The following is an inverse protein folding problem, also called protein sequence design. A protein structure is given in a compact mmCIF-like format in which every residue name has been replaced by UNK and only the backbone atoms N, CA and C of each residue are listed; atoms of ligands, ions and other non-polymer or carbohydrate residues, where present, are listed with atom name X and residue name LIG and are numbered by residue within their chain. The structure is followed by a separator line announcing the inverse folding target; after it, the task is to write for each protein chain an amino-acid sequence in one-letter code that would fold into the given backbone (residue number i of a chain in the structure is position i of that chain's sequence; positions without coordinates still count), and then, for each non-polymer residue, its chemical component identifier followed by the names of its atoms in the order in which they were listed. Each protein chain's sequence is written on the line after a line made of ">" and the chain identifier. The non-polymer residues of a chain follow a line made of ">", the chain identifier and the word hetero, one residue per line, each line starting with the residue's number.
data_IF_819695602457
#
_entry.id   IF_819695602457
#
_cell.length_a   1.000
_cell.length_b   1.000
_cell.length_c   1.000
_cell.angle_alpha   90.00
_cell.angle_beta   90.00
_cell.angle_gamma   90.00
#
_symmetry.space_group_name_H-M   'P 1'
#
loop_
_entity.id
_entity.type
_entity.pdbx_description
1 polymer ?
#
# COMPACT_ATOMS: atom_id res chain seq x y z
N UNK A 1 19.00 -11.32 -11.63
CA UNK A 1 19.14 -9.62 -11.54
C UNK A 1 19.56 -8.90 -10.54
N UNK A 2 20.14 -8.16 -9.88
CA UNK A 2 20.65 -7.06 -9.40
C UNK A 2 19.62 -6.61 -8.74
N UNK A 3 19.40 -6.36 -7.29
CA UNK A 3 18.47 -5.32 -6.46
C UNK A 3 18.27 -3.96 -7.18
N UNK A 4 19.60 -3.32 -7.52
CA UNK A 4 19.35 -2.30 -7.80
C UNK A 4 18.61 -2.18 -9.15
N UNK A 5 18.87 -3.11 -10.13
CA UNK A 5 18.42 -3.22 -11.65
C UNK A 5 16.76 -3.39 -11.46
N UNK A 6 16.36 -3.94 -10.38
CA UNK A 6 14.78 -4.23 -10.39
C UNK A 6 14.60 -2.69 -9.84
N UNK A 7 15.00 -1.80 -8.67
CA UNK A 7 14.55 -0.93 -8.23
C UNK A 7 14.55 -0.23 -9.55
N UNK A 8 15.22 0.05 -10.41
CA UNK A 8 15.20 1.29 -11.25
C UNK A 8 14.49 0.96 -12.38
N UNK A 9 14.04 -0.64 -13.03
CA UNK A 9 13.03 -0.89 -13.41
C UNK A 9 11.57 -0.59 -12.85
N UNK A 10 11.44 -0.66 -11.62
CA UNK A 10 10.36 -0.22 -10.75
C UNK A 10 9.97 1.18 -10.92
N UNK A 11 11.13 2.13 -10.64
CA UNK A 11 11.36 3.69 -10.94
C UNK A 11 10.70 4.01 -12.95
N UNK A 12 11.14 2.63 -13.35
CA UNK A 12 10.08 3.44 -14.84
C UNK A 12 9.09 3.19 -14.91
N UNK A 13 8.47 1.86 -14.67
CA UNK A 13 7.76 1.94 -14.09
C UNK A 13 6.16 2.48 -13.91
N UNK A 14 6.39 2.91 -12.34
CA UNK A 14 5.97 3.87 -11.90
C UNK A 14 5.76 5.12 -12.78
N UNK A 15 7.43 5.76 -13.35
CA UNK A 15 6.78 6.69 -14.39
C UNK A 15 5.72 6.87 -15.50
N UNK A 16 6.38 5.18 -16.27
CA UNK A 16 5.48 5.17 -18.21
C UNK A 16 4.13 4.67 -17.31
N UNK A 17 3.75 3.65 -16.68
CA UNK A 17 2.91 2.86 -16.23
C UNK A 17 1.60 3.81 -15.26
N UNK A 18 2.31 4.36 -14.23
CA UNK A 18 1.58 4.56 -13.28
C UNK A 18 1.57 6.14 -13.32
N UNK A 19 2.20 6.94 -13.84
CA UNK A 19 2.59 8.54 -14.39
C UNK A 19 2.63 9.26 -12.66
N UNK A 20 3.77 8.23 -12.15
CA UNK A 20 4.16 9.40 -10.61
C UNK A 20 5.27 9.40 -10.50
N UNK A 21 5.74 10.53 -10.93
CA UNK A 21 7.22 11.29 -10.97
C UNK A 21 7.29 11.50 -9.29
N UNK A 22 6.90 11.42 -8.33
CA UNK A 22 7.12 11.85 -7.28
C UNK A 22 7.36 10.40 -6.92
N UNK A 23 6.76 9.07 -6.86
CA UNK A 23 7.42 7.75 -6.62
C UNK A 23 8.67 7.31 -7.36
N UNK A 24 8.87 7.75 -8.51
CA UNK A 24 9.83 7.45 -9.39
C UNK A 24 11.05 8.18 -8.85
N UNK A 25 10.75 9.70 -8.44
CA UNK A 25 11.99 9.94 -7.59
C UNK A 25 12.25 9.60 -6.39
N UNK A 26 11.85 8.94 -5.55
CA UNK A 26 11.97 8.60 -4.29
C UNK A 26 12.78 7.02 -4.11
N UNK A 27 12.31 6.67 -5.33
CA UNK A 27 12.86 5.30 -5.86
C UNK A 27 14.09 5.51 -6.28
N UNK A 28 14.59 6.57 -6.78
CA UNK A 28 15.89 6.83 -7.71
C UNK A 28 16.81 7.13 -6.61
N UNK A 29 16.50 8.54 -5.72
CA UNK A 29 16.88 8.67 -4.43
C UNK A 29 17.42 7.74 -3.61
N UNK A 30 16.56 6.83 -3.26
CA UNK A 30 16.94 5.08 -2.34
C UNK A 30 17.90 4.34 -3.32
N UNK A 31 17.77 4.31 -4.44
CA UNK A 31 19.31 3.27 -5.26
C UNK A 31 20.35 4.26 -5.37
N UNK A 32 20.64 5.59 -5.37
CA UNK A 32 21.26 6.45 -5.16
C UNK A 32 22.26 6.61 -3.77
N UNK A 33 21.34 6.44 -3.11
CA UNK A 33 21.78 6.38 -1.38
C UNK A 33 22.59 5.22 -0.91
N UNK A 34 21.87 4.00 -1.79
CA UNK A 34 22.32 2.27 -1.11
C UNK A 34 23.35 1.45 -2.44
N UNK A 35 23.22 2.99 -2.88
CA UNK A 35 24.08 1.95 -4.30
C UNK A 35 24.54 0.72 -4.19
N UNK A 36 26.28 0.92 -3.29
CA UNK A 36 26.79 -0.19 -3.05
C UNK A 36 26.54 -1.17 -2.83
N UNK A 37 25.18 -1.29 -1.71
CA UNK A 37 24.50 -2.52 -1.31
C UNK A 37 23.44 -3.10 -2.40
N UNK A 38 22.83 -2.10 -2.88
CA UNK A 38 21.90 -2.58 -3.69
C UNK A 38 22.38 -3.63 -5.32
N UNK A 39 23.93 -2.71 -5.46
CA UNK A 39 24.59 -3.63 -6.45
C UNK A 39 24.82 -5.11 -6.38
N UNK A 40 25.24 -5.13 -4.90
CA UNK A 40 25.31 -6.47 -4.78
C UNK A 40 24.37 -7.53 -4.14
N UNK A 41 23.72 -6.79 -4.08
CA UNK A 41 22.03 -7.72 -3.27
C UNK A 41 21.36 -8.50 -4.92
N UNK A 42 20.60 -9.62 -4.87
CA UNK A 42 19.82 -10.14 -5.39
C UNK A 42 18.80 -9.33 -5.64
N UNK A 43 18.33 -9.72 -6.89
CA UNK A 43 16.41 -9.33 -7.08
C UNK A 43 15.56 -10.27 -5.92
N UNK A 44 14.37 -9.30 -5.73
CA UNK A 44 13.60 -10.16 -4.68
C UNK A 44 12.35 -10.25 -5.00
N UNK A 45 12.00 -11.44 -5.11
CA UNK A 45 10.16 -12.09 -5.58
C UNK A 45 9.32 -11.63 -3.92
N UNK A 46 8.64 -10.51 -4.75
CA UNK A 46 7.86 -9.92 -3.86
C UNK A 46 7.09 -10.89 -3.24
N UNK A 47 6.50 -10.95 -2.25
CA UNK A 47 4.74 -11.82 -1.88
C UNK A 47 3.72 -10.84 -2.08
N UNK A 48 3.75 -9.82 -1.82
CA UNK A 48 2.86 -8.77 -2.16
C UNK A 48 3.58 -7.40 -3.03
N UNK A 49 2.85 -7.23 -3.77
CA UNK A 49 3.46 -5.69 -4.54
C UNK A 49 2.32 -4.68 -4.18
N UNK A 50 2.36 -3.32 -4.53
CA UNK A 50 1.62 -2.24 -4.06
C UNK A 50 -0.07 -2.36 -4.38
N UNK A 51 0.17 -3.02 -5.75
CA UNK A 51 -1.44 -3.58 -6.01
C UNK A 51 -2.20 -4.46 -5.09
N UNK A 52 -1.67 -5.54 -5.28
CA UNK A 52 -1.88 -6.43 -3.90
C UNK A 52 -2.28 -5.69 -2.58
N UNK A 53 -1.79 -4.77 -2.16
CA UNK A 53 -1.65 -4.19 -0.88
C UNK A 53 -2.82 -3.63 -1.03
N UNK A 54 -3.27 -2.53 -1.79
CA UNK A 54 -4.59 -2.17 -2.90
C UNK A 54 -5.85 -3.02 -2.76
N UNK A 55 -6.04 -3.95 -3.03
CA UNK A 55 -6.86 -4.97 -3.75
C UNK A 55 -7.14 -5.73 -2.52
N UNK A 56 -6.24 -5.93 -1.38
CA UNK A 56 -6.21 -6.01 0.21
C UNK A 56 -7.14 -5.34 1.55
N UNK A 57 -6.51 -3.52 1.27
CA UNK A 57 -7.21 -2.69 1.46
C UNK A 57 -8.43 -2.49 1.25
N UNK A 58 -8.83 -2.65 0.31
CA UNK A 58 -10.06 -2.22 -0.31
C UNK A 58 -11.46 -3.35 -0.57
N UNK A 59 -11.19 -4.43 0.20
CA UNK A 59 -11.86 -6.11 -0.06
C UNK A 59 -13.08 -5.72 1.02
N UNK A 60 -12.94 -4.99 2.04
CA UNK A 60 -13.67 -5.09 3.25
C UNK A 60 -15.26 -4.12 2.86
N UNK A 61 -15.11 -2.88 2.66
CA UNK A 61 -16.09 -2.21 2.20
C UNK A 61 -15.59 -0.73 1.30
N UNK A 62 -16.55 0.20 0.77
CA UNK A 62 -16.16 1.71 0.21
C UNK A 62 -15.19 2.68 1.41
N UNK A 63 -14.25 3.07 1.10
CA UNK A 63 -13.14 4.31 2.01
C UNK A 63 -12.83 5.39 1.17
N UNK A 64 -13.43 6.28 2.56
CA UNK A 64 -12.93 7.87 2.06
C UNK A 64 -11.00 8.02 2.00
N UNK A 65 -11.04 8.25 1.31
CA UNK A 65 -9.42 8.79 0.71
C UNK A 65 -8.57 8.50 1.98
N UNK A 66 -8.90 9.65 3.21
CA UNK A 66 -8.39 9.15 4.24
C UNK A 66 -8.14 7.74 5.25
N UNK A 67 -9.39 7.29 5.03
CA UNK A 67 -9.27 5.48 5.78
C UNK A 67 -8.92 4.97 5.15
N UNK A 68 -8.54 4.71 3.19
CA UNK A 68 -7.59 4.06 2.09
C UNK A 68 -6.66 4.08 2.72
N UNK A 69 -5.64 5.45 2.97
CA UNK A 69 -4.07 5.57 3.01
C UNK A 69 -4.31 5.05 4.82
N UNK A 70 -4.84 4.91 5.35
CA UNK A 70 -4.65 4.15 7.11
C UNK A 70 -4.66 3.25 6.73
N UNK A 71 -6.05 2.58 6.21
CA UNK A 71 -5.98 0.94 5.80
C UNK A 71 -5.36 0.25 4.71
N UNK A 72 -4.22 0.48 3.70
CA UNK A 72 -2.99 0.29 3.40
C UNK A 72 -1.98 0.50 3.76
N UNK A 73 -1.72 1.64 4.77
CA UNK A 73 -0.58 1.29 5.84
C UNK A 73 -0.45 0.46 6.83
N UNK A 74 -1.63 0.30 7.53
CA UNK A 74 -1.37 -0.21 8.63
C UNK A 74 -1.80 -2.22 7.87
N UNK A 75 -2.58 -2.43 6.59
CA UNK A 75 -2.10 -3.69 5.80
C UNK A 75 -0.77 -4.05 5.50
N UNK A 76 0.03 -2.80 4.73
CA UNK A 76 1.43 -2.83 4.59
C UNK A 76 2.08 -3.45 5.61
N UNK A 77 2.40 -2.83 7.01
CA UNK A 77 3.16 -2.78 7.76
C UNK A 77 2.92 -4.27 7.94
N UNK A 78 1.41 -4.47 9.12
CA UNK A 78 1.37 -6.00 8.88
C UNK A 78 1.64 -7.07 8.02
N UNK A 79 1.76 -7.21 7.10
CA UNK A 79 2.31 -7.76 5.72
C UNK A 79 3.43 -8.06 5.68
N UNK A 80 4.11 -6.85 5.56
CA UNK A 80 5.71 -6.69 5.81
C UNK A 80 6.50 -7.44 6.60
N UNK A 81 6.00 -7.41 7.87
CA UNK A 81 6.45 -8.41 9.03
C UNK A 81 6.54 -9.62 8.93
N UNK A 82 6.11 -9.98 8.04
CA UNK A 82 6.08 -11.57 7.88
C UNK A 82 6.12 -11.90 6.41
N UNK A 83 5.88 -10.80 5.29
CA UNK A 83 6.52 -11.59 3.93
C UNK A 83 7.22 -10.41 3.55
N UNK A 84 7.78 -10.68 2.14
CA UNK A 84 8.53 -9.40 1.19
C UNK A 84 7.45 -8.67 0.24
N UNK A 85 7.49 -7.45 1.03
CA UNK A 85 6.38 -6.79 0.50
C UNK A 85 7.12 -5.55 -0.49
N UNK A 86 6.54 -5.40 -1.51
CA UNK A 86 6.90 -3.75 -2.90
C UNK A 86 6.49 -2.72 -1.28
N UNK A 87 7.99 -2.04 -1.58
CA UNK A 87 7.69 -0.94 -0.79
C UNK A 87 7.01 0.16 -1.14
N UNK A 88 5.48 0.31 -0.55
CA UNK A 88 4.48 1.51 -0.76
C UNK A 88 5.01 2.63 -0.33
N UNK A 89 6.09 3.32 0.03
CA UNK A 89 6.60 5.10 -0.11
C UNK A 89 5.41 5.72 0.68
N UNK A 90 5.40 5.28 2.10
CA UNK A 90 4.20 5.64 2.72
C UNK A 90 5.09 6.58 3.47
N UNK A 91 5.14 7.98 4.46
CA UNK A 91 5.09 8.78 4.77
C UNK A 91 4.07 9.44 5.72
N UNK A 92 4.37 10.32 7.01
CA UNK A 92 3.77 10.66 7.98
C UNK A 92 3.48 12.06 7.94
N UNK A 93 2.76 13.11 8.19
CA UNK A 93 2.42 14.29 8.46
C UNK A 93 0.98 14.64 9.44
N UNK A 94 1.98 14.35 10.25
CA UNK A 94 0.94 14.09 11.41
C UNK A 94 0.01 15.96 11.83
N UNK A 95 0.28 16.78 11.27
CA UNK A 95 -0.12 18.35 11.14
C UNK A 95 -1.49 18.48 10.15
N UNK A 96 -1.36 17.25 9.03
CA UNK A 96 -2.23 17.25 7.78
C UNK A 96 -3.50 16.31 8.20
N UNK A 97 -4.48 16.43 7.28
CA UNK A 97 -5.81 15.79 7.39
C UNK A 97 -5.53 14.74 6.64
N UNK A 98 -4.55 14.39 5.40
CA UNK A 98 -4.24 13.43 5.10
C UNK A 98 -2.84 12.87 5.99
N UNK A 99 -2.82 12.71 7.15
CA UNK A 99 -1.61 12.01 7.78
C UNK A 99 -0.74 11.32 7.69
N UNK A 100 -1.45 10.34 6.65
CA UNK A 100 -0.52 8.98 6.00
C UNK A 100 -0.65 9.21 4.22
N UNK A 101 0.26 9.24 4.24
CA UNK A 101 0.12 9.28 2.40
C UNK A 101 1.47 8.93 1.42
N UNK A 102 0.98 8.15 0.70
CA UNK A 102 2.20 7.49 -0.34
C UNK A 102 1.66 7.98 -1.50
N UNK A 103 2.79 8.47 -2.59
CA UNK A 103 1.81 9.16 -3.81
C UNK A 103 2.20 7.44 -5.16
N UNK A 104 3.19 6.50 -4.60
CA UNK A 104 2.76 5.03 -5.10
C UNK A 104 1.36 4.71 -4.81
N UNK A 105 1.32 4.61 -3.93
CA UNK A 105 -0.25 3.71 -3.74
C UNK A 105 -1.21 4.67 -4.26
N UNK A 106 -1.62 6.26 -4.17
CA UNK A 106 -2.64 7.26 -4.98
C UNK A 106 -2.36 6.38 -6.32
N UNK A 107 -0.68 6.98 -6.75
CA UNK A 107 -0.94 6.39 -8.26
C UNK A 107 -1.63 4.71 -9.13
N UNK A 108 -1.13 4.09 -8.36
CA UNK A 108 -1.56 2.49 -8.29
C UNK A 108 -2.83 2.18 -8.57
N UNK A 109 -3.65 3.60 -7.29
CA UNK A 109 -5.07 3.42 -7.14
C UNK A 109 -5.61 3.75 -8.51
N UNK A 110 -4.97 5.27 -9.03
CA UNK A 110 -5.99 5.72 -9.90
C UNK A 110 -5.78 4.87 -11.36
N UNK A 111 -4.50 3.67 -11.38
CA UNK A 111 -4.04 2.81 -12.74
C UNK A 111 -5.37 2.04 -12.33
N UNK A 112 -5.76 1.27 -10.87
CA UNK A 112 -6.53 0.40 -11.02
C UNK A 112 -8.06 0.69 -11.23
N UNK A 113 -8.36 2.09 -10.84
CA UNK A 113 -9.58 2.76 -11.57
C UNK A 113 -9.45 2.86 -12.61
N UNK A 114 -8.80 3.43 -13.75
CA UNK A 114 -8.57 3.10 -15.42
C UNK A 114 -8.77 1.72 -15.87
N UNK A 115 -7.99 0.80 -15.30
CA UNK A 115 -8.45 -1.02 -15.19
C UNK A 115 -9.61 -1.53 -15.11
N UNK A 116 -10.28 -0.89 -14.08
CA UNK A 116 -11.52 -1.47 -13.92
C UNK A 116 -11.79 -2.24 -12.93
N UNK A 117 -10.68 -2.61 -12.05
CA UNK A 117 -10.46 -2.92 -10.90
C UNK A 117 -11.05 -2.33 -9.57
N UNK A 118 -10.77 -1.39 -9.55
CA UNK A 118 -11.66 -0.23 -8.28
C UNK A 118 -12.42 0.73 -8.84
N UNK A 119 -13.50 1.04 -8.43
CA UNK A 119 -14.19 2.63 -8.79
C UNK A 119 -14.33 3.56 -7.58
N UNK A 120 -14.48 5.04 -8.15
CA UNK A 120 -14.51 5.88 -7.00
C UNK A 120 -13.32 7.41 -7.06
N UNK A 121 -14.64 8.32 -6.64
CA UNK A 121 -12.97 9.60 -6.29
C UNK A 121 -13.02 9.99 -5.31
N UNK A 122 -13.84 9.83 -4.13
CA UNK A 122 -14.00 10.33 -2.76
C UNK A 122 -14.43 9.52 -1.62
N UNK A 123 -14.45 8.52 -2.27
CA UNK A 123 -14.74 6.82 -1.70
C UNK A 123 -14.37 5.78 -2.96
N UNK A 124 -13.70 4.82 -2.19
CA UNK A 124 -12.95 3.73 -3.00
C UNK A 124 -13.76 2.43 -2.43
N UNK A 125 -13.46 2.01 -3.67
CA UNK A 125 -14.06 0.20 -3.29
C UNK A 125 -13.48 -0.51 -4.86
N UNK A 126 -13.73 -1.71 -4.35
CA UNK A 126 -13.68 -2.82 -6.04
C UNK A 126 -14.76 -3.12 -6.42
N UNK A 127 -14.48 -3.01 -7.44
CA UNK A 127 -15.28 -3.93 -9.13
C UNK A 127 -15.22 -5.06 -8.43
N UNK A 128 -16.29 -5.85 -9.39
CA UNK A 128 -16.43 -7.26 -8.98
C UNK A 128 -15.29 -7.72 -9.88
N UNK A 129 -14.39 -7.53 -10.73
CA UNK A 129 -13.24 -7.85 -11.16
C UNK A 129 -12.06 -7.79 -10.19
N UNK A 130 -12.54 -6.47 -9.45
CA UNK A 130 -11.39 -6.18 -8.66
C UNK A 130 -11.27 -7.36 -7.26
N UNK A 131 -12.75 -7.76 -6.87
CA UNK A 131 -13.01 -8.72 -5.62
C UNK A 131 -12.20 -9.86 -5.81
N UNK A 132 -12.83 -10.34 -7.32
CA UNK A 132 -12.17 -11.54 -7.69
C UNK A 132 -10.40 -11.57 -7.53
N UNK A 133 -9.82 -10.73 -7.81
CA UNK A 133 -8.86 -10.57 -7.31
C UNK A 133 -8.12 -10.55 -6.25
N UNK A 134 -8.87 -9.54 -5.45
CA UNK A 134 -8.37 -9.72 -4.39
C UNK A 134 -8.56 -10.85 -3.25
N UNK A 135 -9.61 -11.69 -3.92
CA UNK A 135 -9.51 -13.06 -3.27
C UNK A 135 -8.71 -14.01 -3.31
N UNK A 136 -8.82 -14.00 -4.83
CA UNK A 136 -7.29 -15.16 -5.28
C UNK A 136 -5.99 -14.50 -4.12
N UNK A 137 -5.68 -13.37 -3.73
CA UNK A 137 -4.45 -12.97 -3.70
C UNK A 137 -4.57 -13.71 -2.07
N UNK A 138 -5.98 -13.06 -1.26
CA UNK A 138 -6.04 -13.65 0.25
C UNK A 138 -6.08 -14.96 0.33
N UNK A 139 -6.40 -15.82 -0.84
CA UNK A 139 -6.35 -17.39 -0.35
C UNK A 139 -4.63 -17.72 -0.20
N UNK A 140 -3.85 -16.68 -0.60
CA UNK A 140 -2.90 -17.20 -0.18
C UNK A 140 -2.41 -17.03 1.82
N UNK A 141 -2.68 -16.22 2.36
CA UNK A 141 -3.01 -15.45 3.52
C UNK A 141 -3.79 -16.95 4.91
N UNK A 142 -3.29 -17.24 5.95
CA UNK A 142 -3.70 -17.90 6.57
C UNK A 142 -4.81 -17.28 7.35
N UNK A 143 -5.73 -18.33 7.86
CA UNK A 143 -7.06 -17.92 8.83
C UNK A 143 -6.95 -16.48 9.74
N UNK A 144 -5.33 -16.95 10.54
CA UNK A 144 -4.92 -16.35 11.52
C UNK A 144 -4.90 -14.77 10.94
N UNK A 145 -4.22 -14.77 9.41
CA UNK A 145 -3.21 -13.43 8.85
C UNK A 145 -4.83 -12.81 8.23
N UNK A 146 -5.62 -13.60 7.93
CA UNK A 146 -6.99 -13.30 8.00
C UNK A 146 -8.20 -11.81 8.90
N UNK A 147 -8.06 -13.18 9.79
CA UNK A 147 -8.81 -12.06 11.04
C UNK A 147 -7.99 -11.01 11.37
N UNK A 148 -6.70 -11.35 11.31
CA UNK A 148 -6.10 -9.99 11.73
C UNK A 148 -5.89 -8.71 10.85
N UNK A 149 -5.87 -9.04 9.57
CA UNK A 149 -6.30 -8.20 8.48
C UNK A 149 -7.82 -7.61 8.64
N UNK A 150 -9.23 -8.52 9.29
CA UNK A 150 -10.25 -7.86 9.44
C UNK A 150 -10.31 -7.05 10.68
N UNK A 151 -9.98 -7.43 11.68
CA UNK A 151 -9.74 -6.93 12.91
C UNK A 151 -9.26 -5.35 12.68
N UNK A 152 -8.10 -5.22 11.47
CA UNK A 152 -7.39 -3.58 11.01
C UNK A 152 -8.38 -3.31 10.62
N UNK A 153 -9.34 -4.02 9.73
CA UNK A 153 -10.50 -3.23 8.35
C UNK A 153 -11.34 -2.68 9.14
N UNK A 154 -12.73 -3.82 10.61
CA UNK A 154 -12.34 -3.16 11.22
C UNK A 154 -12.87 -2.01 12.41
N UNK A 155 -11.86 -1.74 12.64
CA UNK A 155 -11.39 -0.73 13.25
C UNK A 155 -10.74 0.32 12.62
N UNK A 156 -10.39 0.04 11.26
CA UNK A 156 -10.36 1.63 10.46
C UNK A 156 -11.90 2.18 10.01
N UNK A 157 -12.81 1.12 9.56
CA UNK A 157 -14.01 1.43 9.16
C UNK A 157 -15.02 2.07 10.51
N UNK A 158 -15.16 1.74 11.69
CA UNK A 158 -15.65 2.16 12.69
C UNK A 158 -15.04 3.50 13.07
N UNK A 159 -14.01 3.97 12.25
CA UNK A 159 -13.21 5.64 12.93
C UNK A 159 -14.04 6.48 12.02
N UNK A 160 -14.82 7.44 12.48
CA UNK A 160 -15.60 8.24 11.24
C UNK A 160 -14.50 9.52 11.30
N UNK A 161 -14.12 9.76 12.51
CA UNK A 161 -13.63 10.91 13.21
C UNK A 161 -12.58 10.65 12.90
N UNK A 162 -11.04 12.08 12.43
CA UNK A 162 -9.53 12.21 12.22
C UNK A 162 -9.13 11.97 13.18
N UNK A 163 -9.34 12.69 14.60
CA UNK A 163 -8.95 12.26 15.50
C UNK A 163 -8.57 11.26 16.16
N UNK A 164 -9.83 10.21 15.87
CA UNK A 164 -9.82 8.49 16.35
C UNK A 164 -8.36 7.44 15.31
N UNK A 165 -8.38 7.91 14.00
CA UNK A 165 -7.92 7.67 12.98
C UNK A 165 -6.68 7.80 13.15
N UNK A 166 -6.09 9.08 13.84
CA UNK A 166 -4.50 9.71 14.09
C UNK A 166 -4.51 8.88 15.86
N UNK A 167 -5.38 8.61 16.80
CA UNK A 167 -5.06 7.86 17.53
C UNK A 167 -4.61 6.80 17.56
N UNK A 168 -5.60 5.93 16.91
CA UNK A 168 -5.26 4.41 16.26
C UNK A 168 -4.05 4.24 15.49
N UNK A 169 -3.53 4.25 15.13
CA UNK A 169 -2.31 4.80 14.19
C UNK A 169 -1.31 4.84 14.79
N UNK A 170 -1.19 5.83 15.79
CA UNK A 170 0.04 6.54 17.19
C UNK A 170 0.02 4.85 17.69
N UNK A 171 -1.39 4.74 18.48
CA UNK A 171 -1.30 3.04 19.07
C UNK A 171 -0.83 1.89 18.53
N UNK A 172 -1.26 1.72 17.18
CA UNK A 172 -0.75 0.67 16.34
C UNK A 172 0.82 1.00 16.43
N UNK A 173 1.41 2.30 16.06
CA UNK A 173 2.91 2.23 16.12
C UNK A 173 3.75 1.96 17.12
N UNK A 174 3.60 2.80 18.33
CA UNK A 174 4.17 3.31 19.18
C UNK A 174 3.72 2.51 20.94
N UNK A 175 2.74 1.49 20.45
CA UNK A 175 2.23 0.25 21.56
C UNK A 175 1.90 1.38 22.74
N UNK A 176 1.07 2.65 22.40
CA UNK A 176 0.68 3.77 23.14
C UNK A 176 -0.86 3.85 22.68
#
# INVERSE_FOLDING_TARGET
>A
MSRLKQLLGEAVEEAEKYGSLLSTYLILKKCNAEYDTLVKEKEVNYSFSVDDIILTSLSYKELSKIQFFVMSFLVCDYLSSRYITQDCLFYFRWDKRIFIYSPRMEAHLLYLIRSGYAEGYKYFKLTEKGRVEAEAKKSLLSNVEKIKIDEISSCVLSKNKLSELKRYVRSYIFGK
#
